data_IF_400696514791
#
_entry.id   IF_400696514791
#
_cell.length_a   1.000
_cell.length_b   1.000
_cell.length_c   1.000
_cell.angle_alpha   90.00
_cell.angle_beta   90.00
_cell.angle_gamma   90.00
#
_symmetry.space_group_name_H-M   'P 1'
#
loop_
_entity.id
_entity.type
_entity.pdbx_description
1 polymer ?
#
# COMPACT_ATOMS: atom_id res chain seq x y z
N UNK A 1 36.16 4.39 -17.08
CA UNK A 1 36.55 3.54 -17.40
C UNK A 1 36.43 3.92 -19.07
N UNK A 2 37.67 3.44 -20.02
CA UNK A 2 37.44 3.61 -21.51
C UNK A 2 36.78 2.25 -21.78
N UNK A 3 35.77 2.03 -22.91
CA UNK A 3 34.77 1.73 -23.16
C UNK A 3 34.79 1.21 -24.97
N UNK A 4 34.59 0.29 -25.67
CA UNK A 4 34.78 0.56 -27.10
C UNK A 4 33.34 1.10 -27.45
N UNK A 5 33.31 1.61 -28.60
CA UNK A 5 32.26 2.22 -29.08
C UNK A 5 30.89 1.31 -29.67
N UNK A 6 31.04 -0.04 -29.95
CA UNK A 6 29.94 -0.83 -29.72
C UNK A 6 28.99 -0.45 -28.19
N UNK A 7 29.69 -0.17 -27.05
CA UNK A 7 28.90 -0.38 -25.69
C UNK A 7 28.23 1.01 -25.90
N UNK A 8 28.21 2.06 -27.09
CA UNK A 8 27.42 3.06 -26.92
C UNK A 8 25.96 2.63 -27.78
N UNK A 9 26.21 1.42 -28.46
CA UNK A 9 24.65 0.93 -29.47
C UNK A 9 23.87 -0.33 -28.60
N UNK A 10 24.17 -0.61 -27.29
CA UNK A 10 23.54 -0.76 -26.23
C UNK A 10 22.84 -0.27 -25.36
N UNK A 11 23.36 1.43 -24.97
CA UNK A 11 23.06 1.87 -24.27
C UNK A 11 20.86 2.32 -24.99
N UNK A 12 19.67 2.14 -24.49
CA UNK A 12 19.53 2.97 -25.19
C UNK A 12 18.47 4.48 -24.86
N UNK A 13 18.48 5.29 -25.96
CA UNK A 13 18.85 6.45 -25.96
C UNK A 13 17.40 7.22 -24.41
N UNK A 14 16.24 6.30 -24.27
CA UNK A 14 15.35 6.79 -23.25
C UNK A 14 16.48 6.24 -21.92
N UNK A 15 17.22 5.67 -21.68
CA UNK A 15 18.10 5.65 -20.37
C UNK A 15 18.89 6.85 -20.28
N UNK A 16 19.66 7.73 -21.38
CA UNK A 16 20.13 8.90 -21.41
C UNK A 16 19.58 9.61 -21.11
N UNK A 17 20.47 10.66 -20.13
CA UNK A 17 20.24 11.61 -19.43
C UNK A 17 21.02 13.04 -20.12
N UNK A 18 22.42 12.86 -19.76
CA UNK A 18 23.12 13.84 -20.91
C UNK A 18 24.58 13.67 -21.87
N UNK A 19 24.59 14.16 -22.27
CA UNK A 19 26.01 13.68 -23.32
C UNK A 19 27.16 15.29 -23.12
N UNK A 20 28.61 14.80 -22.47
CA UNK A 20 29.04 15.76 -22.51
C UNK A 20 30.19 15.49 -23.33
N UNK A 21 31.26 16.61 -23.48
CA UNK A 21 32.04 16.69 -24.64
C UNK A 21 33.07 17.44 -24.16
N UNK A 22 34.21 16.87 -23.86
CA UNK A 22 35.64 17.39 -23.13
C UNK A 22 36.81 17.44 -23.95
N UNK A 23 37.05 18.47 -24.69
CA UNK A 23 37.86 18.62 -26.01
C UNK A 23 39.54 19.41 -25.18
N UNK A 24 39.74 19.68 -23.81
CA UNK A 24 41.10 20.31 -23.36
C UNK A 24 41.29 19.39 -22.14
N UNK A 25 42.01 19.97 -21.18
CA UNK A 25 42.97 19.52 -20.10
C UNK A 25 41.95 18.40 -19.33
N UNK A 26 40.96 19.12 -19.24
CA UNK A 26 39.56 18.30 -18.09
C UNK A 26 39.52 16.96 -18.77
N UNK A 27 39.83 16.59 -19.48
CA UNK A 27 39.35 15.41 -20.64
C UNK A 27 40.39 14.03 -19.76
N UNK A 28 41.42 14.91 -19.07
CA UNK A 28 42.45 14.39 -18.67
C UNK A 28 42.45 13.06 -17.59
N UNK A 29 40.92 13.66 -16.95
CA UNK A 29 40.65 12.82 -15.58
C UNK A 29 40.10 11.20 -15.99
N UNK A 30 39.66 11.05 -17.31
CA UNK A 30 38.86 9.69 -17.99
C UNK A 30 39.83 9.20 -18.47
N UNK A 31 41.56 9.70 -18.65
CA UNK A 31 42.43 8.79 -19.59
C UNK A 31 42.50 9.23 -20.79
N UNK A 32 41.83 10.51 -21.58
CA UNK A 32 41.48 11.30 -22.59
C UNK A 32 42.90 12.00 -23.42
N UNK A 33 43.73 12.57 -22.58
CA UNK A 33 44.55 12.92 -22.78
C UNK A 33 44.13 14.20 -24.37
N UNK A 34 45.24 14.23 -25.18
CA UNK A 34 44.88 15.32 -26.25
C UNK A 34 43.12 15.02 -27.32
N UNK A 35 42.97 13.96 -27.51
CA UNK A 35 41.81 13.05 -28.13
C UNK A 35 40.67 13.57 -27.87
N UNK A 36 40.25 13.76 -26.39
CA UNK A 36 39.05 14.83 -26.16
C UNK A 36 38.44 13.31 -25.62
N UNK A 37 36.80 13.60 -24.95
CA UNK A 37 36.12 12.36 -24.26
C UNK A 37 34.74 12.73 -24.23
N UNK A 38 33.80 11.84 -25.19
CA UNK A 38 32.63 12.20 -24.74
C UNK A 38 32.18 11.22 -23.54
N UNK A 39 31.56 12.10 -22.36
CA UNK A 39 30.73 11.81 -21.51
C UNK A 39 29.16 11.07 -21.65
N UNK A 40 29.07 9.37 -21.58
CA UNK A 40 27.60 9.98 -21.49
C UNK A 40 26.47 9.34 -20.42
N UNK A 41 25.98 10.37 -19.68
CA UNK A 41 25.40 10.02 -18.47
C UNK A 41 24.29 8.97 -18.67
N UNK A 42 24.01 8.03 -17.83
CA UNK A 42 22.20 7.57 -17.77
C UNK A 42 21.51 8.09 -16.16
N UNK A 43 20.49 8.03 -16.06
CA UNK A 43 19.61 8.07 -15.52
C UNK A 43 19.38 7.57 -14.41
N UNK A 44 20.37 6.30 -14.46
CA UNK A 44 20.39 5.29 -13.42
C UNK A 44 20.48 6.35 -12.02
N UNK A 45 21.29 7.04 -11.91
CA UNK A 45 21.54 8.12 -10.61
C UNK A 45 20.63 8.72 -9.87
N UNK A 46 19.32 8.85 -10.94
CA UNK A 46 17.76 9.54 -10.55
C UNK A 46 16.98 8.88 -9.46
N UNK A 47 16.87 9.45 -8.25
CA UNK A 47 15.53 8.49 -7.52
C UNK A 47 14.33 8.37 -8.15
N UNK A 48 13.92 8.81 -9.12
CA UNK A 48 13.05 8.24 -9.79
C UNK A 48 13.05 7.87 -10.84
N UNK A 49 14.58 6.95 -10.96
CA UNK A 49 14.62 6.20 -11.84
C UNK A 49 13.59 4.44 -12.27
N UNK A 50 13.03 4.61 -13.37
CA UNK A 50 11.66 3.54 -13.09
C UNK A 50 12.15 2.57 -14.47
N UNK A 51 14.04 2.24 -14.52
CA UNK A 51 13.82 1.38 -15.13
C UNK A 51 13.95 0.35 -15.27
N UNK A 52 14.19 -0.93 -16.02
CA UNK A 52 14.18 -2.19 -16.04
C UNK A 52 14.79 -3.24 -14.76
N UNK A 53 16.10 -2.27 -14.70
CA UNK A 53 16.67 -3.15 -13.30
C UNK A 53 16.53 -2.46 -11.83
N UNK A 54 15.53 -1.28 -11.93
CA UNK A 54 15.20 -0.76 -10.34
C UNK A 54 14.69 -1.81 -9.42
N UNK A 55 13.67 -2.83 -10.24
CA UNK A 55 12.86 -3.83 -9.61
C UNK A 55 13.45 -5.28 -9.68
N UNK A 56 14.80 -5.51 -10.47
CA UNK A 56 15.37 -6.91 -11.09
C UNK A 56 16.52 -6.76 -9.45
N UNK A 57 16.50 -7.61 -8.83
CA UNK A 57 17.35 -7.90 -7.86
C UNK A 57 18.41 -8.39 -8.35
N UNK A 58 20.02 -7.56 -7.74
CA UNK A 58 21.11 -8.45 -8.23
C UNK A 58 21.25 -9.57 -8.25
N UNK A 59 21.87 -10.54 -9.06
CA UNK A 59 21.99 -12.38 -8.64
C UNK A 59 22.73 -12.22 -7.81
N UNK A 60 22.21 -13.04 -6.80
CA UNK A 60 22.36 -13.93 -5.55
C UNK A 60 21.85 -12.63 -4.56
N UNK A 61 20.92 -12.29 -4.35
CA UNK A 61 20.11 -11.16 -3.62
C UNK A 61 18.60 -11.55 -3.90
N UNK A 62 18.20 -12.06 -2.42
CA UNK A 62 16.81 -12.32 -2.36
C UNK A 62 16.15 -11.14 -1.81
N UNK A 63 15.60 -10.23 -2.20
CA UNK A 63 14.72 -8.99 -1.61
C UNK A 63 13.11 -9.70 -1.85
N UNK A 64 13.21 -9.71 -0.12
CA UNK A 64 12.04 -10.27 0.25
C UNK A 64 11.52 -9.04 0.91
N UNK A 65 10.02 -8.45 0.22
CA UNK A 65 9.24 -7.31 1.16
C UNK A 65 8.38 -8.00 1.53
N UNK A 66 8.32 -8.13 3.17
CA UNK A 66 7.82 -8.43 4.52
C UNK A 66 6.61 -7.76 4.86
N UNK A 67 5.52 -7.91 4.75
CA UNK A 67 4.24 -6.56 5.32
C UNK A 67 4.50 -6.69 6.71
N UNK A 68 4.99 -5.26 6.92
CA UNK A 68 5.25 -5.18 8.55
C UNK A 68 4.02 -5.40 9.30
N UNK A 69 4.48 -5.30 10.81
CA UNK A 69 3.29 -5.54 11.41
C UNK A 69 2.44 -3.65 11.93
N UNK A 70 0.81 -4.60 11.48
CA UNK A 70 -0.18 -3.69 11.65
C UNK A 70 -0.37 -3.29 12.69
N UNK A 71 0.00 -1.71 12.81
CA UNK A 71 -1.08 -1.27 14.12
C UNK A 71 -2.52 -1.48 14.12
N UNK A 72 -3.20 -1.72 15.12
CA UNK A 72 -4.63 -2.00 15.28
C UNK A 72 -5.44 -0.64 15.07
N UNK A 73 -5.45 -0.36 14.27
CA UNK A 73 -6.96 1.17 14.09
C UNK A 73 -8.16 0.57 15.02
N UNK A 74 -8.19 1.55 15.98
CA UNK A 74 -10.01 0.68 16.39
C UNK A 74 -10.73 1.35 15.20
N UNK A 75 -11.79 0.36 15.05
CA UNK A 75 -12.74 0.91 14.21
C UNK A 75 -13.60 1.92 14.32
N UNK A 76 -13.84 3.00 13.48
CA UNK A 76 -14.58 4.53 13.96
C UNK A 76 -15.95 3.42 14.20
N UNK A 77 -16.23 4.29 14.98
CA UNK A 77 -18.09 4.59 15.21
C UNK A 77 -18.47 5.55 15.73
N UNK A 78 -19.28 6.31 14.36
CA UNK A 78 -19.80 7.92 14.74
C UNK A 78 -20.69 7.83 15.73
N UNK A 79 -20.79 9.00 17.00
CA UNK A 79 -20.83 9.50 18.06
C UNK A 79 -22.45 9.64 17.68
N UNK A 80 -23.73 8.44 17.98
CA UNK A 80 -25.08 9.28 17.27
C UNK A 80 -25.40 9.63 18.52
N UNK A 81 -26.30 10.69 18.85
CA UNK A 81 -27.18 11.39 19.97
C UNK A 81 -26.64 12.38 20.71
N UNK A 82 -25.43 12.75 19.86
CA UNK A 82 -24.24 14.01 20.29
C UNK A 82 -24.94 15.30 19.51
N UNK A 83 -25.34 16.31 19.86
CA UNK A 83 -24.93 17.63 18.94
C UNK A 83 -24.20 18.11 18.27
N UNK A 84 -23.91 17.37 16.67
CA UNK A 84 -22.94 17.56 16.01
C UNK A 84 -23.12 18.99 15.07
N UNK A 85 -22.16 20.29 15.38
CA UNK A 85 -22.47 21.51 14.62
C UNK A 85 -22.21 21.06 13.22
N UNK A 86 -22.03 19.91 12.83
CA UNK A 86 -21.98 19.49 11.60
C UNK A 86 -22.38 18.03 11.25
N UNK A 87 -23.33 17.62 11.75
CA UNK A 87 -23.80 16.22 11.42
C UNK A 87 -24.09 15.98 9.93
N UNK A 88 -23.86 14.69 8.94
CA UNK A 88 -23.69 14.69 7.86
C UNK A 88 -25.67 14.26 7.72
N UNK A 89 -26.14 14.68 7.28
CA UNK A 89 -27.35 14.63 7.01
C UNK A 89 -27.86 13.04 6.60
N UNK A 90 -27.18 12.43 5.97
CA UNK A 90 -27.21 10.98 6.52
C UNK A 90 -25.53 10.14 6.31
N UNK A 91 -26.28 8.90 7.22
CA UNK A 91 -24.96 7.94 7.88
C UNK A 91 -24.36 7.19 6.06
N UNK A 92 -23.48 7.58 5.27
CA UNK A 92 -23.17 6.73 4.05
C UNK A 92 -22.41 5.56 4.62
N UNK A 93 -22.63 4.95 6.15
CA UNK A 93 -21.79 3.65 6.14
C UNK A 93 -22.36 2.84 5.14
N UNK A 94 -21.89 2.18 3.97
CA UNK A 94 -21.90 0.73 3.26
C UNK A 94 -21.10 -0.52 3.41
N UNK A 95 -20.26 -0.52 4.35
CA UNK A 95 -19.50 -1.69 4.05
C UNK A 95 -19.67 -2.28 5.68
N UNK A 96 -18.56 -1.69 6.33
CA UNK A 96 -19.08 -2.24 8.16
C UNK A 96 -19.17 -1.20 8.98
N UNK A 97 -19.89 -1.87 9.71
CA UNK A 97 -20.74 -0.36 10.57
C UNK A 97 -20.19 -0.85 12.01
N UNK A 98 -19.49 -2.13 12.45
CA UNK A 98 -18.85 -3.01 13.79
C UNK A 98 -18.53 -3.48 13.50
N UNK A 99 -16.76 -3.37 14.17
CA UNK A 99 -15.91 -4.31 14.34
C UNK A 99 -15.23 -4.49 15.64
N UNK A 100 -15.34 -5.62 16.28
CA UNK A 100 -14.60 -5.62 17.46
C UNK A 100 -14.16 -7.05 17.52
N UNK A 101 -12.41 -6.63 17.45
CA UNK A 101 -11.70 -7.88 18.00
C UNK A 101 -11.46 -9.08 18.72
N UNK A 102 -12.27 -8.09 19.92
CA UNK A 102 -11.79 -8.39 21.47
C UNK A 102 -13.04 -8.76 22.14
N UNK A 103 -13.88 -9.62 20.99
CA UNK A 103 -15.04 -9.83 22.07
C UNK A 103 -14.69 -11.06 22.18
N UNK A 104 -14.94 -11.01 23.76
CA UNK A 104 -14.95 -12.69 24.61
C UNK A 104 -16.44 -13.25 24.76
N UNK A 105 -16.77 -14.54 25.10
CA UNK A 105 -17.92 -15.48 25.24
C UNK A 105 -17.79 -15.46 26.73
N UNK A 106 -19.35 -14.92 27.43
CA UNK A 106 -19.20 -15.97 28.88
C UNK A 106 -19.09 -17.09 29.04
N UNK A 107 -18.92 -17.97 30.69
CA UNK A 107 -19.03 -19.51 30.37
C UNK A 107 -20.00 -19.90 29.56
N UNK A 108 -20.88 -19.43 29.12
CA UNK A 108 -22.62 -20.07 28.89
C UNK A 108 -22.48 -19.73 27.05
N UNK A 109 -21.14 -19.52 26.68
CA UNK A 109 -20.91 -19.42 24.90
C UNK A 109 -21.69 -18.29 24.97
N UNK A 110 -22.17 -17.11 25.38
CA UNK A 110 -23.06 -15.91 24.93
C UNK A 110 -22.24 -14.65 25.19
N UNK A 111 -22.50 -13.39 24.24
CA UNK A 111 -21.43 -12.36 24.18
C UNK A 111 -22.74 -11.44 23.30
N UNK A 112 -22.87 -10.60 24.22
CA UNK A 112 -23.84 -9.18 23.53
C UNK A 112 -22.98 -7.69 22.97
N UNK A 113 -23.23 -7.59 21.85
CA UNK A 113 -22.91 -6.30 21.56
C UNK A 113 -24.11 -5.47 20.74
N UNK A 114 -24.20 -4.03 20.80
CA UNK A 114 -24.88 -3.41 20.22
C UNK A 114 -24.19 -2.83 18.77
N UNK A 115 -25.25 -2.14 18.25
CA UNK A 115 -24.39 -1.27 17.04
C UNK A 115 -25.61 -0.25 16.35
N UNK A 116 -25.21 0.63 15.83
CA UNK A 116 -25.94 1.36 14.33
C UNK A 116 -26.28 1.26 13.47
N UNK A 117 -26.92 0.81 12.85
CA UNK A 117 -27.64 1.11 11.21
C UNK A 117 -27.31 2.05 10.49
N UNK A 118 -26.99 1.99 9.26
CA UNK A 118 -27.10 2.92 8.26
C UNK A 118 -28.03 3.39 8.00
N UNK A 119 -27.93 4.16 7.07
CA UNK A 119 -29.45 4.87 6.93
C UNK A 119 -29.79 4.27 5.56
N UNK A 120 -29.18 3.36 4.85
CA UNK A 120 -29.21 2.25 4.02
C UNK A 120 -30.45 1.02 4.22
N UNK A 121 -31.58 0.85 3.66
CA UNK A 121 -32.56 -0.39 4.03
C UNK A 121 -31.84 -1.35 3.01
N UNK A 122 -32.30 -2.75 4.06
CA UNK A 122 -31.66 -4.05 2.71
C UNK A 122 -31.33 -4.81 3.94
N UNK A 123 -30.59 -5.79 3.89
CA UNK A 123 -29.58 -7.24 4.36
C UNK A 123 -29.00 -6.42 4.45
N UNK A 124 -28.19 -6.97 6.18
CA UNK A 124 -27.37 -6.09 6.57
C UNK A 124 -26.47 -7.54 7.02
N UNK A 125 -25.12 -8.78 6.67
CA UNK A 125 -24.51 -9.56 7.28
C UNK A 125 -24.38 -9.08 8.56
N UNK A 126 -24.47 -10.17 9.24
CA UNK A 126 -23.30 -10.15 10.31
C UNK A 126 -22.19 -11.76 10.33
N UNK A 127 -20.63 -11.04 10.66
CA UNK A 127 -19.98 -12.23 10.81
C UNK A 127 -19.20 -12.17 12.19
N UNK A 128 -19.29 -13.04 12.35
CA UNK A 128 -18.34 -13.70 13.60
C UNK A 128 -16.81 -14.72 13.73
N UNK A 129 -16.26 -14.21 13.77
CA UNK A 129 -15.01 -15.79 13.43
C UNK A 129 -14.14 -15.98 15.14
N UNK A 130 -13.87 -16.59 15.48
CA UNK A 130 -12.77 -16.89 16.65
C UNK A 130 -12.61 -18.05 17.23
N UNK A 131 -11.38 -18.36 17.88
CA UNK A 131 -10.98 -19.51 18.61
C UNK A 131 -11.30 -19.63 20.04
N UNK A 132 -11.62 -21.21 20.20
CA UNK A 132 -11.78 -21.57 21.31
C UNK A 132 -10.47 -21.73 22.34
N UNK A 133 -10.46 -21.88 23.42
CA UNK A 133 -9.44 -21.72 24.58
C UNK A 133 -8.29 -22.88 24.56
N UNK A 134 -8.94 -24.10 23.15
CA UNK A 134 -8.16 -25.46 23.23
C UNK A 134 -7.30 -24.77 21.76
N UNK A 135 -7.92 -23.80 20.92
CA UNK A 135 -7.15 -23.69 19.61
C UNK A 135 -8.00 -24.35 18.32
N UNK A 136 -9.41 -24.17 18.98
CA UNK A 136 -10.72 -24.77 17.65
C UNK A 136 -11.05 -23.25 16.91
N UNK A 137 -10.91 -23.27 15.83
CA UNK A 137 -11.61 -22.12 14.94
C UNK A 137 -13.17 -22.27 14.95
N UNK A 138 -13.58 -21.28 15.00
CA UNK A 138 -15.06 -21.07 14.86
C UNK A 138 -15.38 -19.89 14.20
N UNK A 139 -16.69 -20.26 13.48
CA UNK A 139 -17.35 -19.12 12.47
C UNK A 139 -18.60 -19.35 12.27
N UNK A 140 -19.20 -18.17 12.54
CA UNK A 140 -20.95 -17.94 12.29
C UNK A 140 -21.36 -17.06 11.33
N UNK A 141 -22.35 -17.13 10.74
CA UNK A 141 -22.98 -16.01 9.96
C UNK A 141 -24.47 -15.29 10.44
N UNK A 142 -24.93 -14.43 10.23
CA UNK A 142 -26.64 -14.14 10.22
C UNK A 142 -26.94 -12.55 9.55
N UNK A 143 -28.31 -12.62 9.09
CA UNK A 143 -28.46 -11.57 8.01
C UNK A 143 -29.67 -10.94 8.97
N UNK A 144 -29.62 -9.90 9.25
CA UNK A 144 -30.61 -8.98 9.88
C UNK A 144 -31.35 -8.50 8.43
N UNK A 145 -32.23 -7.45 8.55
CA UNK A 145 -33.17 -6.89 7.47
C UNK A 145 -33.54 -5.50 8.42
N UNK A 146 -32.88 -4.15 7.72
CA UNK A 146 -33.56 -3.10 8.14
C UNK A 146 -34.50 -2.73 7.07
N UNK A 147 -35.66 -2.31 7.36
CA UNK A 147 -36.48 -1.80 6.89
C UNK A 147 -35.88 -0.15 6.11
N UNK A 148 -37.10 0.55 5.66
CA UNK A 148 -36.63 1.96 4.43
C UNK A 148 -37.44 2.60 5.94
N UNK A 149 -36.72 3.44 6.07
CA UNK A 149 -37.13 4.73 6.78
C UNK A 149 -38.96 5.50 6.16
N UNK A 150 -39.81 5.10 6.92
CA UNK A 150 -40.78 5.44 6.48
C UNK A 150 -40.92 7.16 6.19
N UNK A 151 -41.73 7.81 4.95
CA UNK A 151 -41.65 9.32 5.08
C UNK A 151 -42.72 9.85 6.44
#
# INVERSE_FOLDING_TARGET
MKVDDDVINTIPSNQVEAVEVFKGPEAAIFGGGSGGVIAVYTKRGDKNYKGDDANTPSPGIITVRLPGFYQAREFYQPRYGAPVLNAPASDPRHLTLYWDPQMTTSILGKTEFTFFTADGSGNYQISVEGISLNGDPSRGSSTIYVAPKGR
#
